data_IF_110001131785
#
_entry.id   IF_110001131785
#
_cell.length_a   1.000
_cell.length_b   1.000
_cell.length_c   1.000
_cell.angle_alpha   90.00
_cell.angle_beta   90.00
_cell.angle_gamma   90.00
#
_symmetry.space_group_name_H-M   'P 1'
#
loop_
_entity.id
_entity.type
_entity.pdbx_description
1 polymer ?
#
# COMPACT_ATOMS: atom_id res chain seq x y z
N UNK A 1 8.17 25.38 -63.86
CA UNK A 1 7.24 24.90 -62.86
C UNK A 1 8.10 24.85 -61.23
N UNK A 2 7.97 25.44 -60.60
CA UNK A 2 8.81 25.20 -59.28
C UNK A 2 7.91 24.32 -58.70
N UNK A 3 8.32 23.10 -58.51
CA UNK A 3 8.43 21.84 -57.31
C UNK A 3 8.21 22.86 -56.41
N UNK A 4 7.27 22.78 -55.72
CA UNK A 4 6.96 22.77 -53.80
C UNK A 4 7.83 21.69 -53.41
N UNK A 5 9.20 21.70 -52.19
CA UNK A 5 9.19 20.80 -51.87
C UNK A 5 8.50 19.96 -50.68
N UNK A 6 8.88 18.82 -50.41
CA UNK A 6 7.45 18.15 -49.48
C UNK A 6 7.59 19.27 -48.20
N UNK A 7 6.62 18.77 -47.41
CA UNK A 7 6.28 19.71 -46.51
C UNK A 7 7.50 18.23 -45.45
N UNK A 8 8.59 18.98 -44.43
CA UNK A 8 9.62 18.18 -43.46
C UNK A 8 8.15 17.47 -42.89
N UNK A 9 8.73 16.05 -42.81
CA UNK A 9 8.10 14.90 -42.06
C UNK A 9 7.43 15.67 -40.67
N UNK A 10 6.53 15.35 -40.41
CA UNK A 10 6.41 15.66 -38.80
C UNK A 10 7.72 15.43 -37.97
N UNK A 11 7.53 16.22 -36.86
CA UNK A 11 8.33 16.04 -35.89
C UNK A 11 7.97 15.02 -35.33
N UNK A 12 7.83 13.53 -35.66
CA UNK A 12 7.40 12.53 -34.68
C UNK A 12 8.58 12.66 -33.70
N UNK A 13 7.96 12.76 -32.34
CA UNK A 13 8.73 12.14 -31.35
C UNK A 13 9.05 11.03 -31.69
N UNK A 14 10.20 11.15 -31.54
CA UNK A 14 11.15 9.74 -32.04
C UNK A 14 10.32 8.55 -31.33
N UNK A 15 9.87 7.03 -32.09
CA UNK A 15 9.95 6.12 -30.90
C UNK A 15 10.91 5.66 -29.85
N UNK A 16 11.83 5.85 -30.12
CA UNK A 16 12.73 6.60 -28.73
C UNK A 16 12.08 6.96 -27.33
N UNK A 17 12.15 8.05 -28.20
CA UNK A 17 11.19 8.73 -26.86
C UNK A 17 10.12 8.34 -26.49
N UNK A 18 9.10 8.58 -27.07
CA UNK A 18 7.94 7.46 -26.82
C UNK A 18 8.19 6.57 -25.92
N UNK A 19 9.17 5.72 -26.27
CA UNK A 19 9.29 4.48 -25.50
C UNK A 19 10.31 5.21 -24.08
N UNK A 20 10.84 6.13 -23.55
CA UNK A 20 11.26 6.49 -22.83
C UNK A 20 10.48 6.84 -22.07
N UNK A 21 9.28 7.68 -22.48
CA UNK A 21 8.05 8.15 -21.66
C UNK A 21 7.58 7.14 -20.84
N UNK A 22 7.25 6.49 -22.11
CA UNK A 22 6.45 5.36 -21.41
C UNK A 22 7.12 4.36 -20.28
N UNK A 23 8.23 4.67 -20.20
CA UNK A 23 9.07 3.71 -19.36
C UNK A 23 9.12 4.09 -18.32
N UNK A 24 9.40 5.91 -18.43
CA UNK A 24 8.86 6.39 -17.00
C UNK A 24 7.74 6.49 -16.18
N UNK A 25 6.55 6.63 -16.99
CA UNK A 25 5.40 6.15 -16.46
C UNK A 25 5.24 5.10 -15.55
N UNK A 26 5.76 3.89 -15.46
CA UNK A 26 5.42 3.22 -14.82
C UNK A 26 7.17 3.23 -14.08
N UNK A 27 8.26 3.57 -14.17
CA UNK A 27 9.26 3.65 -13.53
C UNK A 27 9.30 4.61 -12.47
N UNK A 28 8.61 6.10 -12.51
CA UNK A 28 8.59 6.57 -11.39
C UNK A 28 7.35 5.99 -10.36
N UNK A 29 6.71 5.27 -10.63
CA UNK A 29 5.99 4.65 -9.40
C UNK A 29 7.20 4.34 -8.43
N UNK A 30 8.59 3.76 -8.38
CA UNK A 30 9.33 3.80 -7.66
C UNK A 30 9.93 4.73 -6.38
N UNK A 31 9.21 5.84 -7.10
CA UNK A 31 9.71 6.92 -6.11
C UNK A 31 8.96 6.76 -4.61
N UNK A 32 8.09 5.53 -4.68
CA UNK A 32 7.07 5.39 -3.45
C UNK A 32 8.09 4.75 -2.60
N UNK A 33 8.80 4.27 -2.98
CA UNK A 33 10.27 3.96 -1.94
C UNK A 33 10.67 4.92 -1.13
N UNK A 34 10.88 6.52 -1.65
CA UNK A 34 11.26 7.39 -1.09
C UNK A 34 10.44 8.44 -0.37
N UNK A 35 8.78 8.40 -0.91
CA UNK A 35 7.67 8.99 -0.27
C UNK A 35 6.80 8.29 -0.46
N UNK A 36 6.52 7.48 0.96
CA UNK A 36 5.30 6.28 1.07
C UNK A 36 4.19 6.89 1.00
N UNK A 37 3.79 5.72 0.01
CA UNK A 37 2.22 6.05 -0.45
C UNK A 37 1.78 7.13 -1.54
N UNK A 38 2.40 8.03 -1.62
CA UNK A 38 1.99 9.02 -2.35
C UNK A 38 3.00 9.13 -3.88
N UNK A 39 4.24 8.22 -3.22
CA UNK A 39 5.26 8.53 -4.60
C UNK A 39 4.99 7.35 -5.63
N UNK A 40 4.17 6.30 -5.53
CA UNK A 40 3.85 5.23 -6.31
C UNK A 40 2.88 6.12 -7.42
N UNK A 41 1.65 6.84 -6.87
CA UNK A 41 0.83 7.43 -7.82
C UNK A 41 1.10 8.68 -8.18
N UNK A 42 2.06 10.09 -7.57
CA UNK A 42 2.54 10.77 -8.03
C UNK A 42 2.92 10.97 -8.93
N UNK A 43 3.99 10.05 -9.00
CA UNK A 43 5.02 10.04 -9.94
C UNK A 43 4.72 9.71 -11.78
N UNK A 44 3.87 8.21 -11.53
CA UNK A 44 3.23 8.43 -13.04
C UNK A 44 2.24 9.30 -13.44
N UNK A 45 1.57 10.13 -12.11
CA UNK A 45 0.85 11.06 -12.56
C UNK A 45 1.57 12.24 -13.39
N UNK A 46 2.40 12.49 -12.67
CA UNK A 46 3.09 13.66 -13.36
C UNK A 46 3.41 13.20 -14.75
N UNK A 47 4.56 12.53 -15.13
CA UNK A 47 4.43 12.11 -16.11
C UNK A 47 3.05 11.46 -17.64
N UNK A 48 2.35 11.00 -16.75
CA UNK A 48 1.01 11.31 -17.93
C UNK A 48 0.34 12.88 -17.58
N UNK A 49 0.59 13.15 -17.26
CA UNK A 49 -0.23 14.97 -17.02
C UNK A 49 0.39 15.34 -17.76
N UNK A 50 1.90 15.32 -18.04
CA UNK A 50 2.44 16.15 -18.99
C UNK A 50 3.40 15.89 -20.28
N UNK A 51 3.02 14.30 -20.52
CA UNK A 51 2.97 13.46 -21.32
C UNK A 51 2.02 13.15 -22.23
N UNK A 52 0.68 12.96 -21.75
CA UNK A 52 -0.39 12.24 -22.49
C UNK A 52 -0.47 12.93 -23.68
N UNK A 53 -0.47 13.90 -23.70
CA UNK A 53 -1.01 14.76 -25.34
C UNK A 53 0.05 14.70 -26.30
N UNK A 54 1.56 14.14 -26.04
CA UNK A 54 2.53 13.82 -26.93
C UNK A 54 2.18 13.14 -28.17
N UNK A 55 1.70 11.79 -27.49
CA UNK A 55 1.62 10.33 -28.04
C UNK A 55 0.64 9.24 -27.66
N UNK A 56 -0.59 8.64 -28.04
CA UNK A 56 -1.49 7.59 -27.51
C UNK A 56 -1.06 6.67 -26.42
N UNK A 57 0.55 6.01 -26.92
CA UNK A 57 0.92 5.27 -26.34
C UNK A 57 1.47 5.69 -24.64
N UNK A 58 2.10 6.50 -24.26
CA UNK A 58 2.22 7.52 -23.39
C UNK A 58 0.83 7.56 -22.76
N UNK A 59 -0.17 8.24 -23.46
CA UNK A 59 -1.55 8.02 -22.22
C UNK A 59 -1.93 6.80 -21.95
N UNK A 60 -1.51 5.60 -22.89
CA UNK A 60 -2.35 4.00 -22.02
C UNK A 60 -1.34 3.51 -21.43
N UNK A 61 0.15 4.30 -21.33
CA UNK A 61 0.50 3.44 -20.47
C UNK A 61 0.64 4.62 -18.87
N UNK A 62 0.43 5.10 -19.45
CA UNK A 62 0.06 6.59 -18.13
C UNK A 62 -1.03 6.08 -17.17
N UNK A 63 -1.90 5.94 -18.19
CA UNK A 63 -3.62 5.28 -17.32
C UNK A 63 -3.22 3.78 -16.55
N UNK A 64 -2.66 3.17 -17.42
CA UNK A 64 -2.53 2.05 -16.99
C UNK A 64 -1.44 1.76 -15.46
N UNK A 65 -0.42 2.53 -15.69
CA UNK A 65 0.70 2.94 -14.43
C UNK A 65 -0.22 2.92 -13.47
N UNK A 66 -1.44 4.18 -13.43
CA UNK A 66 -2.35 4.87 -12.37
C UNK A 66 -3.19 4.05 -11.60
N UNK A 67 -3.45 3.29 -13.12
CA UNK A 67 -4.52 2.23 -12.42
C UNK A 67 -4.58 1.17 -11.68
N UNK A 68 -3.00 0.80 -11.91
CA UNK A 68 -2.30 -0.59 -11.21
C UNK A 68 -1.78 -0.26 -9.84
N UNK A 69 -1.38 1.34 -9.42
CA UNK A 69 -1.20 1.78 -8.70
C UNK A 69 -2.20 2.03 -7.43
N UNK A 70 -3.35 2.50 -8.18
CA UNK A 70 -4.60 3.23 -7.35
C UNK A 70 -5.10 1.46 -6.89
N UNK A 71 -5.16 0.48 -7.48
CA UNK A 71 -5.23 -0.68 -7.58
C UNK A 71 -4.40 -1.44 -6.31
N UNK A 72 -3.28 -1.23 -6.39
CA UNK A 72 -2.30 -1.75 -5.13
C UNK A 72 -2.37 -1.07 -3.95
N UNK A 73 -3.28 0.11 -3.83
CA UNK A 73 -3.65 1.06 -2.54
C UNK A 73 -4.63 0.62 -2.00
N UNK A 74 -5.46 0.16 -2.89
CA UNK A 74 -6.70 -0.81 -2.24
C UNK A 74 -6.61 -2.49 -1.67
N UNK A 75 -5.60 -2.93 -2.43
CA UNK A 75 -5.22 -4.17 -1.96
C UNK A 75 -4.27 -4.22 -0.99
N UNK A 76 -3.53 -2.87 -0.39
CA UNK A 76 -2.78 -2.75 0.46
C UNK A 76 -3.73 -2.34 1.90
N UNK A 77 -4.55 -1.60 1.17
CA UNK A 77 -5.76 -1.24 3.19
C UNK A 77 -6.47 -2.30 3.45
N UNK A 78 -6.56 -3.67 1.81
CA UNK A 78 -7.96 -3.96 2.51
C UNK A 78 -6.23 -5.12 3.43
N UNK A 79 -5.43 -5.46 3.15
CA UNK A 79 -4.59 -6.37 3.59
C UNK A 79 -4.10 -6.14 4.86
N UNK A 80 -3.97 -4.69 5.07
CA UNK A 80 -3.88 -3.69 6.57
C UNK A 80 -5.13 -4.53 7.57
N UNK A 81 -6.24 -4.00 7.33
CA UNK A 81 -7.57 -4.43 7.69
C UNK A 81 -7.13 -6.23 7.94
N UNK A 82 -7.16 -6.65 7.25
CA UNK A 82 -7.10 -8.19 7.42
C UNK A 82 -6.11 -8.19 8.63
N UNK A 83 -4.56 -7.79 8.51
CA UNK A 83 -3.60 -8.00 9.36
C UNK A 83 -3.93 -7.68 10.54
N UNK A 84 -4.56 -6.42 11.05
CA UNK A 84 -5.41 -6.14 12.12
C UNK A 84 -6.25 -6.90 12.94
N UNK A 85 -7.42 -7.69 11.87
CA UNK A 85 -8.51 -8.76 12.35
C UNK A 85 -7.96 -9.69 12.75
N UNK A 86 -6.30 -10.24 12.18
CA UNK A 86 -6.09 -11.32 12.60
C UNK A 86 -5.11 -11.50 13.46
N UNK A 87 -4.74 -10.11 13.81
CA UNK A 87 -3.28 -10.18 15.04
C UNK A 87 -4.51 -9.72 16.54
N UNK A 88 -5.56 -9.09 16.26
CA UNK A 88 -6.71 -8.88 17.17
C UNK A 88 -7.50 -10.11 17.73
N UNK A 89 -7.80 -11.11 16.74
CA UNK A 89 -8.26 -12.45 17.20
C UNK A 89 -7.00 -13.14 17.72
N UNK A 90 -5.95 -13.61 17.87
CA UNK A 90 -4.99 -14.22 18.56
C UNK A 90 -5.01 -13.91 19.54
N UNK A 91 -4.92 -12.03 20.07
CA UNK A 91 -4.41 -11.40 21.27
C UNK A 91 -5.78 -11.59 22.44
N UNK A 92 -6.95 -11.95 21.78
CA UNK A 92 -8.60 -12.19 22.24
C UNK A 92 -8.24 -13.54 22.79
N UNK A 93 -7.68 -14.96 21.98
CA UNK A 93 -7.56 -15.83 22.42
C UNK A 93 -6.63 -15.82 23.37
N UNK A 94 -5.32 -15.77 23.28
CA UNK A 94 -4.56 -15.46 24.39
C UNK A 94 -5.19 -14.86 25.53
N UNK A 95 -5.51 -13.98 25.82
CA UNK A 95 -6.46 -13.22 26.59
C UNK A 95 -7.49 -14.38 27.49
N UNK A 96 -7.38 -14.86 27.09
CA UNK A 96 -8.87 -16.20 27.23
C UNK A 96 -8.25 -17.17 27.88
N UNK A 97 -7.30 -17.74 27.09
CA UNK A 97 -6.50 -18.71 27.68
C UNK A 97 -5.87 -18.17 29.22
N UNK A 98 -5.26 -17.22 29.20
CA UNK A 98 -4.38 -16.54 30.39
C UNK A 98 -5.80 -16.47 31.65
N UNK A 99 -6.78 -15.99 31.26
CA UNK A 99 -7.93 -15.45 31.83
C UNK A 99 -8.14 -17.06 32.70
N UNK A 100 -8.35 -17.86 31.95
CA UNK A 100 -8.54 -19.62 32.53
C UNK A 100 -7.55 -19.90 33.15
N UNK A 101 -6.63 -20.01 32.57
CA UNK A 101 -5.21 -20.54 33.71
C UNK A 101 -4.93 -19.92 35.27
N UNK A 102 -5.04 -18.56 35.18
CA UNK A 102 -5.17 -17.64 36.33
C UNK A 102 -6.36 -18.21 36.96
N UNK A 103 -7.14 -18.10 36.59
CA UNK A 103 -8.67 -18.46 37.35
C UNK A 103 -8.19 -19.41 38.16
N UNK A 104 -8.01 -20.71 37.52
CA UNK A 104 -8.06 -21.98 37.73
C UNK A 104 -6.60 -21.90 39.08
N UNK A 105 -5.72 -21.14 39.21
CA UNK A 105 -4.55 -21.10 39.86
C UNK A 105 -4.84 -20.54 41.47
N UNK A 106 -5.59 -19.27 41.06
CA UNK A 106 -6.55 -18.73 42.22
C UNK A 106 -7.63 -19.73 42.72
N UNK A 107 -8.09 -20.22 42.20
CA UNK A 107 -9.03 -20.74 42.94
C UNK A 107 -8.66 -22.55 43.82
N UNK A 108 -7.16 -23.13 43.03
CA UNK A 108 -6.57 -23.90 43.70
C UNK A 108 -5.76 -23.53 45.25
N UNK A 109 -5.67 -22.24 44.79
CA UNK A 109 -4.81 -21.50 46.04
C UNK A 109 -5.39 -21.46 47.23
N UNK A 110 -6.96 -20.86 46.86
CA UNK A 110 -8.11 -20.14 47.74
C UNK A 110 -8.57 -21.55 48.16
N UNK A 111 -8.54 -22.39 47.84
CA UNK A 111 -8.89 -24.01 48.69
C UNK A 111 -8.20 -24.53 49.64
N UNK A 112 -6.46 -24.00 49.41
CA UNK A 112 -5.46 -24.01 50.40
C UNK A 112 -5.43 -23.13 51.15
N UNK A 113 -6.37 -22.28 51.63
CA UNK A 113 -6.52 -20.91 52.16
C UNK A 113 -5.57 -20.33 51.80
N UNK A 114 -5.11 -20.04 50.71
CA UNK A 114 -4.04 -18.70 50.10
C UNK A 114 -5.27 -17.40 49.53
N UNK A 115 -4.52 -16.61 49.50
CA UNK A 115 -4.66 -15.54 48.55
C UNK A 115 -3.96 -15.21 47.22
N UNK A 116 -4.61 -16.02 45.88
CA UNK A 116 -3.23 -15.73 44.89
C UNK A 116 -3.63 -13.83 44.27
N UNK A 117 -2.47 -13.44 44.15
CA UNK A 117 -2.75 -12.13 43.60
C UNK A 117 -2.22 -12.36 42.42
N UNK A 118 -3.25 -12.12 41.58
CA UNK A 118 -3.27 -12.26 39.86
C UNK A 118 -1.90 -10.98 39.24
N UNK A 119 -1.36 -11.66 38.68
CA UNK A 119 -0.30 -10.60 37.37
C UNK A 119 -0.85 -9.88 36.66
N UNK A 120 -0.15 -8.47 36.66
CA UNK A 120 -0.64 -7.51 35.64
C UNK A 120 -2.39 -6.74 35.84
N UNK A 121 -2.58 -7.02 37.06
CA UNK A 121 -3.75 -6.57 37.15
C UNK A 121 -3.97 -5.01 37.95
N UNK A 122 -4.67 -4.66 37.39
CA UNK A 122 -5.17 -3.14 37.53
C UNK A 122 -5.94 -3.30 38.75
N UNK A 123 -5.75 -2.55 39.88
CA UNK A 123 -6.41 -2.59 41.22
C UNK A 123 -7.45 -1.57 41.37
N UNK A 124 -8.21 -1.48 40.52
CA UNK A 124 -9.45 -0.16 40.76
C UNK A 124 -10.20 -0.03 41.74
N UNK A 125 -10.27 -1.54 42.76
CA UNK A 125 -11.07 -1.23 44.24
C UNK A 125 -10.27 -1.80 45.06
N UNK A 126 -10.03 -0.91 46.02
CA UNK A 126 -9.11 -0.72 47.42
C UNK A 126 -9.23 -1.68 48.67
#
# INVERSE_FOLDING_TARGET
METIPPPPPPTSTTSSDVRTWCVLAHATALAGFFVPWAGHIVGPLVVWLAKRADSPEIDAHGKESINFQLSMLIYNVIAGILCLVLVGFFILLLLHILNVVFVIVASIQASEGKLYRYPLTIRLIS
#
